data_IF_350543219971
#
_entry.id   IF_350543219971
#
_cell.length_a   1.000
_cell.length_b   1.000
_cell.length_c   1.000
_cell.angle_alpha   90.00
_cell.angle_beta   90.00
_cell.angle_gamma   90.00
#
_symmetry.space_group_name_H-M   'P 1'
#
loop_
_entity.id
_entity.type
_entity.pdbx_description
1 polymer ?
#
# COMPACT_ATOMS: atom_id res chain seq x y z
N UNK A 1 1.35 -34.30 -85.26
CA UNK A 1 0.09 -33.30 -85.39
C UNK A 1 -0.67 -33.54 -84.76
N UNK A 2 -1.22 -32.56 -84.28
CA UNK A 2 -2.16 -32.84 -83.31
C UNK A 2 -2.37 -31.87 -81.65
N UNK A 3 -2.84 -30.63 -82.47
CA UNK A 3 -2.97 -29.54 -81.17
C UNK A 3 -3.71 -30.61 -80.02
N UNK A 4 -3.34 -30.10 -78.73
CA UNK A 4 -4.30 -30.46 -77.64
C UNK A 4 -4.13 -29.04 -76.96
N UNK A 5 -5.50 -28.41 -76.60
CA UNK A 5 -6.13 -26.79 -76.49
C UNK A 5 -6.47 -27.00 -74.37
N UNK A 6 -5.31 -26.24 -74.04
CA UNK A 6 -5.12 -26.39 -72.27
C UNK A 6 -6.49 -25.43 -72.17
N UNK A 7 -7.51 -25.84 -71.99
CA UNK A 7 -8.39 -24.86 -71.55
C UNK A 7 -8.83 -25.33 -69.42
N UNK A 8 -7.97 -25.64 -68.69
CA UNK A 8 -8.06 -25.91 -67.55
C UNK A 8 -7.29 -24.56 -66.47
N UNK A 9 -6.49 -23.82 -67.26
CA UNK A 9 -5.78 -23.54 -65.82
C UNK A 9 -6.00 -21.76 -65.40
N UNK A 10 -7.38 -21.34 -66.39
CA UNK A 10 -7.30 -20.18 -66.25
C UNK A 10 -8.51 -19.70 -64.86
N UNK A 11 -9.52 -20.86 -64.41
CA UNK A 11 -10.33 -21.19 -63.90
C UNK A 11 -9.88 -21.35 -62.03
N UNK A 12 -8.81 -21.61 -61.79
CA UNK A 12 -7.92 -22.17 -60.81
C UNK A 12 -7.49 -20.65 -60.07
N UNK A 13 -7.07 -20.21 -61.08
CA UNK A 13 -6.46 -18.85 -60.56
C UNK A 13 -6.99 -17.27 -59.91
N UNK A 14 -8.63 -17.76 -60.45
CA UNK A 14 -10.05 -16.56 -59.99
C UNK A 14 -10.52 -16.76 -58.74
N UNK A 15 -9.99 -18.17 -58.61
CA UNK A 15 -10.81 -18.85 -57.41
C UNK A 15 -9.66 -18.65 -55.91
N UNK A 16 -8.08 -18.72 -56.10
CA UNK A 16 -7.09 -18.33 -55.06
C UNK A 16 -7.02 -16.70 -54.94
N UNK A 17 -7.45 -15.90 -55.91
CA UNK A 17 -7.69 -14.15 -55.60
C UNK A 17 -8.29 -14.15 -54.78
N UNK A 18 -9.73 -14.17 -54.43
CA UNK A 18 -10.72 -14.22 -53.43
C UNK A 18 -10.57 -14.89 -52.26
N UNK A 19 -9.99 -15.53 -51.94
CA UNK A 19 -9.68 -16.24 -50.73
C UNK A 19 -8.30 -14.93 -49.81
N UNK A 20 -7.57 -14.29 -50.41
CA UNK A 20 -7.20 -13.74 -49.65
C UNK A 20 -7.14 -12.41 -49.55
N UNK A 21 -8.52 -12.13 -50.05
CA UNK A 21 -9.10 -10.75 -50.14
C UNK A 21 -10.27 -10.66 -48.42
N UNK A 22 -10.63 -11.71 -48.05
CA UNK A 22 -10.88 -11.50 -46.59
C UNK A 22 -9.94 -12.23 -45.25
N UNK A 23 -8.97 -12.20 -45.91
CA UNK A 23 -7.43 -12.01 -44.53
C UNK A 23 -6.93 -10.83 -44.33
N UNK A 24 -7.87 -9.27 -44.91
CA UNK A 24 -6.73 -8.35 -44.51
C UNK A 24 -7.42 -7.51 -43.76
N UNK A 25 -8.55 -8.07 -43.11
CA UNK A 25 -9.42 -6.99 -41.98
C UNK A 25 -9.04 -7.72 -40.91
N UNK A 26 -8.14 -8.33 -40.51
CA UNK A 26 -7.73 -8.56 -39.22
C UNK A 26 -6.08 -7.23 -38.79
N UNK A 27 -6.70 -5.75 -39.29
CA UNK A 27 -5.35 -5.36 -38.24
C UNK A 27 -4.97 -5.73 -36.58
N UNK A 28 -4.01 -5.95 -37.14
CA UNK A 28 -2.99 -6.24 -35.66
C UNK A 28 -2.94 -4.60 -35.17
N UNK A 29 -4.02 -4.01 -34.60
CA UNK A 29 -3.41 -2.70 -33.89
C UNK A 29 -3.14 -2.90 -32.49
N UNK A 30 -1.79 -3.13 -32.61
CA UNK A 30 -1.00 -3.46 -31.11
C UNK A 30 -1.23 -1.79 -30.37
N UNK A 31 -2.36 -1.77 -30.08
CA UNK A 31 -2.13 -0.75 -28.97
C UNK A 31 -2.42 -1.24 -27.46
N UNK A 32 -1.63 -0.33 -26.77
CA UNK A 32 -1.56 -1.33 -25.43
C UNK A 32 -3.14 -0.55 -24.83
N UNK A 33 -4.24 -1.24 -25.04
CA UNK A 33 -5.15 -1.14 -24.36
C UNK A 33 -4.77 -1.05 -22.94
N UNK A 34 -5.69 0.10 -22.17
CA UNK A 34 -5.93 0.18 -21.24
C UNK A 34 -6.56 -0.93 -20.48
N UNK A 35 -6.41 -1.78 -19.77
CA UNK A 35 -7.34 -2.85 -18.85
C UNK A 35 -8.39 -2.32 -19.02
N UNK A 36 -9.52 -2.31 -19.67
CA UNK A 36 -11.07 -1.78 -18.85
C UNK A 36 -11.56 -2.82 -18.17
N UNK A 37 -12.59 -2.50 -18.35
CA UNK A 37 -13.26 -3.50 -16.93
C UNK A 37 -13.30 -4.85 -17.23
N UNK A 38 -12.66 -5.60 -15.86
CA UNK A 38 -12.56 -7.43 -16.19
C UNK A 38 -13.50 -7.80 -16.39
N UNK A 39 -12.90 -8.86 -17.39
CA UNK A 39 -14.12 -9.87 -17.94
C UNK A 39 -14.26 -10.98 -16.91
N UNK A 40 -15.83 -11.33 -16.86
CA UNK A 40 -16.23 -12.28 -15.75
C UNK A 40 -15.22 -13.55 -15.39
N UNK A 41 -14.51 -13.02 -14.27
CA UNK A 41 -13.81 -14.72 -14.30
C UNK A 41 -11.91 -14.50 -13.46
N UNK A 42 -11.59 -12.98 -13.60
CA UNK A 42 -10.53 -11.78 -13.46
C UNK A 42 -10.11 -11.86 -11.98
N UNK A 43 -9.31 -12.30 -11.32
CA UNK A 43 -8.83 -12.06 -9.76
C UNK A 43 -8.30 -10.73 -10.15
N UNK A 44 -8.61 -9.65 -9.12
CA UNK A 44 -8.03 -8.57 -8.48
C UNK A 44 -7.27 -8.90 -7.62
N UNK A 45 -5.52 -8.33 -8.20
CA UNK A 45 -4.52 -8.14 -7.33
C UNK A 45 -4.04 -7.65 -6.58
N UNK A 46 -4.46 -7.47 -4.93
CA UNK A 46 -4.47 -6.63 -4.16
C UNK A 46 -3.07 -6.92 -3.06
N UNK A 47 -2.45 -5.86 -3.15
CA UNK A 47 -1.45 -5.39 -2.30
C UNK A 47 -2.11 -5.31 -0.85
N UNK A 48 -1.63 -6.06 0.38
CA UNK A 48 -2.18 -5.97 1.87
C UNK A 48 -1.00 -6.76 2.96
N UNK A 49 -0.88 -5.68 3.52
CA UNK A 49 -0.27 -6.39 5.37
C UNK A 49 -0.87 -8.09 5.54
N UNK A 50 0.20 -8.33 6.20
CA UNK A 50 0.16 -9.73 6.42
C UNK A 50 0.03 -9.59 8.86
N UNK A 51 0.42 -8.52 8.52
CA UNK A 51 1.32 -8.37 9.85
C UNK A 51 0.63 -7.09 11.22
N UNK A 52 -0.53 -6.60 10.70
CA UNK A 52 -1.07 -5.83 11.30
C UNK A 52 -2.43 -6.41 11.99
N UNK A 53 -2.57 -6.85 13.14
CA UNK A 53 -3.83 -7.31 13.69
C UNK A 53 -5.22 -6.51 13.78
N UNK A 54 -5.87 -7.02 13.20
CA UNK A 54 -7.48 -5.91 12.81
C UNK A 54 -7.46 -4.99 11.57
N UNK A 55 -6.62 -5.10 10.88
CA UNK A 55 -6.55 -4.22 9.30
C UNK A 55 -5.75 -5.37 8.17
N UNK A 56 -4.62 -5.87 8.20
CA UNK A 56 -4.42 -7.19 7.55
C UNK A 56 -3.16 -7.91 7.94
N UNK A 57 -3.78 -9.21 8.61
CA UNK A 57 -3.49 -9.77 8.88
C UNK A 57 -3.62 -11.72 8.55
N UNK A 58 -2.48 -12.30 8.37
CA UNK A 58 -2.30 -13.96 7.56
C UNK A 58 -1.94 -14.68 9.04
N UNK A 59 -3.17 -15.77 8.39
CA UNK A 59 -2.83 -16.45 9.54
C UNK A 59 -1.92 -17.64 9.13
N UNK A 60 -1.00 -17.55 9.54
CA UNK A 60 -0.02 -18.95 8.88
C UNK A 60 -0.37 -20.17 9.04
N UNK A 61 -1.23 -20.50 10.11
CA UNK A 61 -1.98 -21.84 9.82
C UNK A 61 -2.67 -22.28 8.53
N UNK A 62 -3.94 -21.75 8.14
CA UNK A 62 -4.45 -21.45 7.60
C UNK A 62 -4.23 -20.89 6.39
N UNK A 63 -3.41 -20.40 5.72
CA UNK A 63 -2.92 -19.22 4.78
C UNK A 63 -4.21 -18.41 4.38
N UNK A 64 -4.99 -17.63 5.76
CA UNK A 64 -6.27 -16.94 5.10
C UNK A 64 -5.26 -15.66 5.93
N UNK A 65 -6.05 -14.64 5.30
CA UNK A 65 -5.97 -13.08 5.17
C UNK A 65 -7.31 -12.93 5.94
N UNK A 66 -7.15 -11.83 7.38
CA UNK A 66 -8.35 -11.26 8.22
C UNK A 66 -8.02 -9.77 8.33
N UNK A 67 -9.09 -8.98 8.39
CA UNK A 67 -8.57 -7.97 8.90
C UNK A 67 -10.09 -6.75 7.88
N UNK A 68 -9.91 -5.36 8.76
CA UNK A 68 -10.52 -4.56 8.06
C UNK A 68 -10.32 -3.92 6.69
N UNK A 69 -8.79 -4.34 6.14
CA UNK A 69 -8.22 -4.33 4.46
C UNK A 69 -8.75 -4.78 3.68
N UNK A 70 -8.40 -6.64 4.21
CA UNK A 70 -9.16 -7.34 3.91
C UNK A 70 -10.61 -7.30 2.92
N UNK A 71 -11.31 -6.94 4.12
CA UNK A 71 -12.94 -7.12 3.91
C UNK A 71 -13.09 -6.23 3.15
N UNK A 72 -12.14 -4.72 3.07
CA UNK A 72 -12.61 -3.71 1.98
C UNK A 72 -11.92 -3.83 0.57
N UNK A 73 -11.04 -4.78 0.33
CA UNK A 73 -10.50 -5.43 -0.58
C UNK A 73 -11.51 -6.08 -1.51
N UNK A 74 -12.09 -6.92 -0.62
CA UNK A 74 -12.97 -7.86 -1.08
C UNK A 74 -14.65 -7.60 -1.49
N UNK A 75 -14.97 -6.46 -0.65
CA UNK A 75 -16.36 -5.63 -1.24
C UNK A 75 -16.21 -5.16 -2.19
N UNK A 76 -14.82 -4.19 -1.95
CA UNK A 76 -14.21 -3.09 -3.14
C UNK A 76 -14.12 -4.13 -4.73
N UNK A 77 -13.58 -4.96 -4.84
CA UNK A 77 -13.13 -5.92 -5.58
C UNK A 77 -14.94 -6.45 -6.13
N UNK A 78 -15.73 -7.20 -5.54
CA UNK A 78 -17.35 -7.50 -5.79
C UNK A 78 -18.02 -6.31 -6.55
N UNK A 79 -17.80 -4.97 -6.01
CA UNK A 79 -18.66 -3.66 -6.74
C UNK A 79 -18.13 -3.36 -8.01
N UNK A 80 -16.67 -3.64 -7.95
CA UNK A 80 -15.88 -3.78 -9.45
C UNK A 80 -16.05 -4.57 -10.56
N UNK A 81 -16.93 -5.56 -9.94
CA UNK A 81 -17.29 -6.59 -10.96
C UNK A 81 -15.86 -7.75 -10.82
N UNK A 82 -15.18 -8.07 -10.33
CA UNK A 82 -14.26 -8.94 -9.98
C UNK A 82 -14.55 -10.21 -9.28
N UNK A 83 -14.59 -11.30 -9.93
CA UNK A 83 -14.99 -12.54 -9.19
C UNK A 83 -13.92 -12.76 -8.42
N UNK A 84 -13.08 -12.68 -7.89
CA UNK A 84 -12.27 -13.27 -6.88
C UNK A 84 -10.86 -12.04 -6.47
N UNK A 85 -10.26 -12.20 -5.33
CA UNK A 85 -9.43 -10.69 -5.16
C UNK A 85 -8.13 -12.51 -4.65
N UNK A 86 -7.04 -11.62 -5.45
CA UNK A 86 -5.82 -12.14 -4.76
C UNK A 86 -5.00 -11.71 -3.93
N UNK A 87 -4.65 -12.17 -2.95
CA UNK A 87 -3.93 -10.99 -1.74
C UNK A 87 -2.56 -11.17 -1.81
N UNK A 88 -1.50 -10.30 -2.43
CA UNK A 88 0.12 -10.26 -2.37
C UNK A 88 0.42 -10.01 -1.04
N UNK A 89 0.82 -10.10 -0.25
CA UNK A 89 2.07 -9.73 1.12
C UNK A 89 2.83 -8.77 0.72
N UNK A 90 2.27 -7.25 1.66
CA UNK A 90 3.56 -6.15 1.42
C UNK A 90 3.81 -5.63 2.38
N UNK A 91 5.47 -5.06 2.59
CA UNK A 91 5.72 -4.40 3.53
C UNK A 91 5.35 -3.08 3.48
N UNK A 92 5.69 -2.20 4.22
CA UNK A 92 5.98 -0.62 4.46
C UNK A 92 7.35 -0.31 2.99
N UNK A 93 8.16 -0.98 3.19
CA UNK A 93 9.80 -0.75 2.06
C UNK A 93 9.32 -1.55 0.54
N UNK A 94 8.28 -2.34 0.72
CA UNK A 94 8.69 -2.81 -0.81
C UNK A 94 6.94 -2.82 -1.59
N UNK A 95 5.66 -2.54 -0.89
CA UNK A 95 4.62 -1.93 -1.27
C UNK A 95 4.65 -0.74 -2.53
N UNK A 96 5.54 0.33 -2.35
CA UNK A 96 5.48 1.16 -3.71
C UNK A 96 6.64 1.02 -4.43
N UNK A 97 7.75 -0.26 -4.77
CA UNK A 97 8.04 -0.97 -5.88
C UNK A 97 7.00 -1.88 -6.64
N UNK A 98 6.25 -2.93 -5.72
CA UNK A 98 5.40 -3.71 -6.36
C UNK A 98 4.35 -3.25 -6.99
N UNK A 99 3.74 -2.18 -6.59
CA UNK A 99 2.44 -1.40 -7.02
C UNK A 99 3.36 -0.37 -8.28
N UNK A 100 4.38 -0.25 -8.19
CA UNK A 100 5.03 0.68 -9.53
C UNK A 100 5.46 -0.59 -10.68
N UNK A 101 5.60 -1.57 -10.32
CA UNK A 101 6.14 -2.54 -11.09
C UNK A 101 4.47 -3.54 -11.85
N UNK A 102 3.75 -3.25 -11.14
CA UNK A 102 2.42 -3.84 -11.26
C UNK A 102 2.49 -5.50 -11.14
N UNK A 103 3.33 -5.60 -10.21
CA UNK A 103 3.36 -7.17 -9.11
C UNK A 103 1.50 -7.05 -8.42
N UNK A 104 0.70 -5.93 -8.43
CA UNK A 104 -0.19 -5.69 -7.54
C UNK A 104 -1.44 -4.73 -8.62
N UNK A 105 -2.16 -4.78 -8.67
CA UNK A 105 -3.01 -4.07 -9.30
C UNK A 105 -3.70 -2.88 -8.86
N UNK A 106 -3.76 -3.14 -7.43
CA UNK A 106 -3.84 -1.82 -6.24
C UNK A 106 -3.20 -2.22 -4.94
N UNK A 107 -3.65 -1.41 -3.98
CA UNK A 107 -2.95 -1.51 -2.56
C UNK A 107 -3.84 -0.84 -1.77
N UNK A 108 -3.97 -1.69 -0.46
CA UNK A 108 -4.82 -1.76 0.12
C UNK A 108 -3.82 -2.19 1.89
N UNK A 109 -3.17 -1.08 2.43
CA UNK A 109 -2.17 -1.59 3.21
C UNK A 109 -1.60 -0.66 4.26
N UNK A 110 -2.49 -0.20 5.25
CA UNK A 110 -2.24 1.13 6.13
C UNK A 110 -1.54 2.32 4.79
N UNK A 111 -2.16 2.36 3.61
CA UNK A 111 -1.20 3.07 2.68
C UNK A 111 -1.11 4.54 3.31
N UNK A 112 -0.96 5.59 3.93
CA UNK A 112 -0.93 7.03 4.08
C UNK A 112 -1.66 7.78 2.74
N UNK A 113 -2.60 8.64 2.74
CA UNK A 113 -2.14 9.70 1.57
C UNK A 113 -1.34 10.51 2.22
N UNK A 114 -0.67 10.84 1.24
CA UNK A 114 0.43 12.01 0.97
C UNK A 114 0.98 11.96 0.01
N UNK A 115 1.49 13.69 -0.05
CA UNK A 115 1.83 14.61 -1.51
C UNK A 115 3.00 13.75 -1.78
N UNK A 116 3.86 13.36 -1.51
CA UNK A 116 4.87 12.48 -1.67
C UNK A 116 4.78 11.32 -2.57
N UNK A 117 3.33 10.99 -2.36
CA UNK A 117 2.96 9.29 -2.70
C UNK A 117 2.09 9.62 -4.03
N UNK A 118 1.44 10.96 -4.05
CA UNK A 118 0.01 11.42 -5.08
C UNK A 118 0.89 11.44 -6.27
N UNK A 119 2.54 11.91 -6.10
CA UNK A 119 2.67 12.39 -7.68
C UNK A 119 3.10 10.71 -8.32
N UNK A 120 3.13 9.72 -7.68
CA UNK A 120 3.17 8.45 -8.09
C UNK A 120 1.93 7.48 -8.35
N UNK A 121 1.31 7.90 -7.58
CA UNK A 121 0.15 6.67 -7.44
C UNK A 121 -1.23 7.76 -7.25
N UNK A 122 -2.51 7.04 -7.70
CA UNK A 122 -3.58 7.92 -7.53
C UNK A 122 -4.46 6.98 -6.18
N UNK A 123 -4.80 8.02 -5.53
CA UNK A 123 -5.62 7.50 -4.44
C UNK A 123 -7.08 7.48 -4.58
N UNK A 124 -7.69 6.78 -3.84
CA UNK A 124 -9.23 6.64 -3.33
C UNK A 124 -9.41 7.76 -2.27
N UNK A 125 -11.03 7.65 -1.88
CA UNK A 125 -11.24 8.70 -1.15
C UNK A 125 -10.85 8.24 0.27
N UNK A 126 -10.27 8.67 1.48
CA UNK A 126 -9.99 8.10 2.60
C UNK A 126 -10.95 7.02 3.27
N UNK A 127 -10.75 5.64 3.48
CA UNK A 127 -11.45 4.86 4.50
C UNK A 127 -10.96 4.68 5.92
N UNK A 128 -10.18 4.88 6.14
CA UNK A 128 -9.48 5.29 8.03
C UNK A 128 -8.65 6.47 8.06
N UNK A 129 -8.96 6.99 9.31
CA UNK A 129 -8.19 7.87 10.08
C UNK A 129 -7.55 7.36 10.98
N UNK A 130 -6.39 7.74 11.32
CA UNK A 130 -5.23 7.02 12.38
C UNK A 130 -4.32 7.87 12.84
N UNK A 131 -3.84 8.06 13.42
CA UNK A 131 -2.62 8.69 14.28
C UNK A 131 -1.52 8.33 13.99
N UNK A 132 -0.26 8.70 14.13
CA UNK A 132 0.97 8.36 14.22
C UNK A 132 1.02 9.04 15.90
N UNK A 133 1.51 7.73 16.34
CA UNK A 133 1.84 8.16 18.38
C UNK A 133 3.32 7.54 18.16
N UNK A 134 3.71 7.92 19.73
CA UNK A 134 4.88 7.73 20.26
C UNK A 134 4.38 6.51 21.39
N UNK A 135 4.80 5.23 21.15
CA UNK A 135 4.91 4.14 22.52
C UNK A 135 6.68 4.13 23.20
N UNK A 136 6.19 4.13 24.67
CA UNK A 136 7.65 3.83 25.29
C UNK A 136 6.68 2.87 26.31
N UNK A 137 8.44 2.13 27.11
CA UNK A 137 8.15 0.94 28.30
C UNK A 137 8.33 2.22 29.16
N UNK A 138 6.82 1.04 30.26
CA UNK A 138 6.75 1.58 31.63
C UNK A 138 7.97 2.34 31.94
N UNK A 139 8.76 1.09 32.13
CA UNK A 139 10.13 1.11 33.14
C UNK A 139 11.19 2.69 33.18
N UNK A 140 10.60 3.32 31.39
CA UNK A 140 11.56 4.30 31.23
C UNK A 140 10.82 6.01 32.22
N UNK A 141 9.72 5.23 32.93
CA UNK A 141 9.32 6.27 33.91
C UNK A 141 9.06 7.39 32.97
N UNK A 142 9.15 7.67 31.23
CA UNK A 142 8.84 8.94 30.61
C UNK A 142 7.19 9.06 30.25
N UNK A 143 6.66 10.26 30.76
CA UNK A 143 5.33 10.27 30.71
C UNK A 143 5.10 11.81 29.57
N UNK A 144 5.81 12.08 28.66
CA UNK A 144 5.82 13.33 28.06
C UNK A 144 6.60 13.28 26.87
N UNK A 145 6.68 14.14 25.81
CA UNK A 145 7.73 13.86 24.55
C UNK A 145 8.99 14.69 25.35
N UNK A 146 9.06 15.93 25.92
CA UNK A 146 10.16 16.45 26.29
C UNK A 146 11.38 15.56 27.42
N UNK A 147 10.80 14.00 27.92
CA UNK A 147 11.61 13.15 28.54
C UNK A 147 12.13 12.95 27.77
N UNK A 148 12.27 12.65 26.61
CA UNK A 148 12.80 11.65 25.25
C UNK A 148 14.10 12.77 24.95
N UNK A 149 14.42 14.01 25.40
CA UNK A 149 15.32 15.17 25.00
C UNK A 149 16.88 14.06 25.29
N UNK A 150 17.51 13.78 24.05
CA UNK A 150 18.90 13.52 24.11
C UNK A 150 18.82 11.43 23.93
N UNK A 151 17.50 10.93 23.30
CA UNK A 151 17.02 10.08 23.49
C UNK A 151 17.15 9.46 21.73
N UNK A 152 16.48 8.37 22.44
CA UNK A 152 16.64 7.27 20.68
C UNK A 152 15.39 7.32 20.40
N UNK A 153 14.72 7.65 19.49
CA UNK A 153 13.46 7.27 18.88
C UNK A 153 13.77 6.02 17.12
N UNK A 154 13.02 5.03 17.70
CA UNK A 154 12.73 3.98 16.48
C UNK A 154 11.40 4.42 15.59
N UNK A 155 11.69 3.97 14.22
CA UNK A 155 10.48 4.13 13.49
C UNK A 155 10.51 2.85 12.60
N UNK A 156 9.65 2.41 11.83
CA UNK A 156 9.50 1.56 10.55
C UNK A 156 10.27 2.06 9.39
N UNK A 157 11.27 1.56 8.79
CA UNK A 157 11.57 1.87 7.36
C UNK A 157 10.50 1.59 6.10
N UNK A 158 10.66 3.03 5.31
CA UNK A 158 9.24 2.99 3.90
C UNK A 158 8.10 3.77 4.67
N UNK A 159 8.08 4.02 5.90
CA UNK A 159 6.59 4.61 6.77
C UNK A 159 6.79 6.11 5.93
N UNK A 160 5.77 7.03 6.40
CA UNK A 160 5.94 8.67 6.90
C UNK A 160 6.53 8.72 8.07
N UNK A 161 6.32 7.95 9.43
CA UNK A 161 6.35 8.22 10.45
C UNK A 161 7.92 9.08 10.55
N UNK A 162 8.67 8.94 10.04
CA UNK A 162 9.91 9.44 10.42
C UNK A 162 10.52 10.59 9.91
N UNK A 163 10.09 11.19 8.52
CA UNK A 163 9.54 12.77 7.74
C UNK A 163 8.74 13.31 8.76
N UNK A 164 7.93 12.64 9.24
CA UNK A 164 6.86 13.31 10.24
C UNK A 164 7.35 13.70 11.37
N UNK A 165 7.78 12.94 12.24
CA UNK A 165 8.33 13.22 13.56
C UNK A 165 9.38 13.82 13.90
N UNK A 166 10.67 13.99 12.48
CA UNK A 166 11.34 14.84 12.44
C UNK A 166 10.67 16.46 12.40
N UNK A 167 9.71 16.46 11.61
CA UNK A 167 8.77 17.86 11.15
C UNK A 167 8.31 18.35 12.64
N UNK A 168 7.47 17.32 12.95
CA UNK A 168 6.72 17.77 14.31
C UNK A 168 7.76 18.24 15.45
N UNK A 169 8.77 18.05 15.89
CA UNK A 169 9.75 17.64 16.49
C UNK A 169 10.52 19.29 16.89
N UNK A 170 10.93 19.55 15.31
CA UNK A 170 11.00 20.67 15.35
C UNK A 170 10.49 21.98 15.10
N UNK A 171 8.85 21.81 14.43
CA UNK A 171 7.84 23.10 14.67
C UNK A 171 7.45 22.70 15.80
N UNK A 172 7.57 21.80 16.99
CA UNK A 172 7.53 22.05 18.48
C UNK A 172 8.84 22.50 19.14
N UNK A 173 9.89 23.01 18.62
CA UNK A 173 10.87 23.76 19.15
C UNK A 173 11.69 22.45 20.34
N UNK A 174 11.56 21.47 19.55
CA UNK A 174 12.15 20.25 20.35
C UNK A 174 13.89 19.92 20.13
N UNK A 175 13.82 20.08 19.18
CA UNK A 175 15.02 20.10 17.90
C UNK A 175 15.09 21.46 16.83
N UNK A 176 16.34 21.68 16.44
CA UNK A 176 16.31 22.83 15.37
C UNK A 176 16.24 22.02 14.04
N UNK A 177 16.16 20.99 13.82
CA UNK A 177 15.83 20.14 12.89
C UNK A 177 16.93 20.01 11.70
N UNK A 178 18.26 20.48 11.84
CA UNK A 178 19.41 20.23 11.14
C UNK A 178 20.15 18.27 11.62
N UNK A 179 20.14 17.63 10.82
CA UNK A 179 20.94 16.57 10.65
C UNK A 179 22.37 16.31 11.18
N UNK A 180 22.61 16.41 12.40
CA UNK A 180 24.15 16.34 12.61
C UNK A 180 25.02 15.33 11.98
N UNK A 181 24.48 14.58 11.71
CA UNK A 181 25.25 13.03 11.00
C UNK A 181 23.88 11.94 10.90
N UNK A 182 24.48 11.10 9.29
CA UNK A 182 23.66 10.49 8.77
C UNK A 182 24.26 9.44 8.34
N UNK A 183 23.74 8.16 8.11
CA UNK A 183 24.00 6.81 7.75
C UNK A 183 24.26 7.02 6.34
N UNK A 184 24.94 6.31 5.06
CA UNK A 184 25.05 6.39 3.98
C UNK A 184 23.39 5.89 3.65
N UNK A 185 22.91 4.48 4.11
CA UNK A 185 21.65 3.81 4.04
C UNK A 185 20.34 4.41 4.53
N UNK A 186 20.88 5.82 4.75
CA UNK A 186 19.52 6.53 6.38
C UNK A 186 18.74 5.86 7.51
N UNK A 187 19.42 4.85 7.38
CA UNK A 187 18.94 3.57 8.57
C UNK A 187 18.81 4.51 10.19
N UNK A 188 19.75 5.52 10.21
CA UNK A 188 20.17 6.37 11.84
C UNK A 188 20.28 7.82 10.76
N UNK A 189 20.00 8.97 12.04
CA UNK A 189 19.96 10.03 11.67
C UNK A 189 19.81 10.85 12.80
N UNK A 190 21.22 11.15 13.46
CA UNK A 190 21.15 12.43 14.70
C UNK A 190 21.13 13.78 14.70
N UNK A 191 20.06 14.17 15.49
CA UNK A 191 19.63 15.56 15.46
C UNK A 191 20.33 16.22 16.82
N UNK A 192 20.21 17.38 17.24
CA UNK A 192 20.95 18.19 18.04
C UNK A 192 19.96 17.58 19.75
N UNK A 193 19.20 17.17 19.38
CA UNK A 193 18.24 16.57 20.98
C UNK A 193 17.69 14.99 20.77
N UNK A 194 17.91 14.69 19.72
CA UNK A 194 17.60 13.37 19.53
C UNK A 194 18.38 12.56 18.23
N UNK A 195 18.14 10.92 18.54
CA UNK A 195 18.44 10.27 17.37
C UNK A 195 17.46 9.55 16.96
N UNK A 196 16.98 9.38 15.85
CA UNK A 196 15.99 8.36 14.91
C UNK A 196 16.43 7.66 14.46
N UNK A 197 15.90 6.48 14.88
CA UNK A 197 16.29 4.79 14.13
C UNK A 197 15.94 4.51 13.17
N UNK A 198 15.72 3.66 12.21
CA UNK A 198 14.74 3.14 11.19
C UNK A 198 15.30 1.58 10.94
N UNK A 199 14.21 0.87 11.53
CA UNK A 199 14.12 -1.08 11.77
C UNK A 199 13.71 -1.31 10.48
N UNK A 200 13.99 -2.62 10.10
CA UNK A 200 13.29 -3.37 8.74
C UNK A 200 11.68 -3.76 9.12
N UNK A 201 11.45 -4.08 10.18
CA UNK A 201 10.32 -4.60 10.71
C UNK A 201 9.56 -3.92 11.82
N UNK A 202 8.25 -3.80 11.93
CA UNK A 202 7.28 -3.25 13.42
C UNK A 202 7.80 -4.30 14.43
N UNK A 203 8.15 -6.06 14.12
CA UNK A 203 8.35 -7.06 15.34
C UNK A 203 10.34 -5.82 15.75
N UNK A 204 11.09 -5.87 15.06
CA UNK A 204 12.48 -5.58 15.27
C UNK A 204 12.10 -4.14 15.75
N UNK A 205 11.11 -3.30 15.48
CA UNK A 205 10.94 -2.48 16.77
C UNK A 205 10.48 -2.83 17.64
N UNK A 206 9.69 -3.37 18.05
CA UNK A 206 9.02 -3.39 19.18
C UNK A 206 10.46 -4.39 20.06
N UNK A 207 10.96 -5.23 19.33
CA UNK A 207 12.32 -5.87 20.14
C UNK A 207 13.09 -4.79 20.46
N UNK A 208 13.31 -3.93 19.88
CA UNK A 208 14.37 -2.83 19.93
C UNK A 208 13.86 -1.78 21.03
N UNK A 209 12.61 -1.95 21.35
CA UNK A 209 12.09 -0.81 22.82
C UNK A 209 12.25 -1.95 23.53
N UNK A 210 11.99 -2.98 23.42
CA UNK A 210 11.93 -3.89 24.84
C UNK A 210 13.82 -4.18 25.18
N UNK A 211 14.41 -4.14 24.34
CA UNK A 211 15.61 -4.78 24.70
C UNK A 211 16.37 -2.73 25.10
N UNK A 212 15.54 -1.88 25.20
CA UNK A 212 16.44 -0.52 25.26
C UNK A 212 17.18 -0.13 24.86
N UNK A 213 17.27 -0.26 23.26
CA UNK A 213 18.07 -0.03 22.06
C UNK A 213 17.88 0.89 21.18
N UNK A 214 16.59 1.45 21.54
CA UNK A 214 15.49 2.31 21.70
C UNK A 214 14.48 2.46 22.55
N UNK A 215 14.45 4.43 22.69
CA UNK A 215 13.81 4.59 24.06
C UNK A 215 12.21 4.87 23.83
N UNK A 216 12.06 5.39 22.55
CA UNK A 216 10.67 5.31 22.31
C UNK A 216 10.20 4.70 20.26
N UNK A 217 9.19 4.09 20.43
CA UNK A 217 8.75 3.36 19.25
C UNK A 217 8.07 4.83 18.45
N UNK A 218 8.19 4.91 17.47
CA UNK A 218 7.07 5.27 16.55
C UNK A 218 6.14 4.71 15.90
N UNK A 219 4.96 4.86 15.42
CA UNK A 219 4.34 4.38 14.30
C UNK A 219 2.75 4.96 14.41
N UNK A 220 2.00 4.02 13.64
CA UNK A 220 0.47 4.65 13.42
C UNK A 220 -0.58 3.87 14.72
N UNK A 221 -1.36 4.32 14.92
CA UNK A 221 -1.68 3.70 16.85
C UNK A 221 -2.80 2.81 15.90
N UNK A 222 -3.00 2.00 14.73
CA UNK A 222 -3.63 1.02 14.49
C UNK A 222 -2.63 -0.19 14.32
N UNK A 223 -1.59 -0.14 14.54
CA UNK A 223 -0.62 -1.02 13.85
C UNK A 223 0.23 -0.94 15.80
N UNK A 224 0.12 -0.12 16.28
CA UNK A 224 0.81 0.07 17.95
C UNK A 224 -0.09 -0.60 18.61
N UNK A 225 -1.89 -1.33 18.23
CA UNK A 225 -2.33 -2.06 19.29
C UNK A 225 -1.89 -3.75 18.79
N UNK A 226 -1.25 -3.69 17.85
CA UNK A 226 -0.51 -5.14 17.64
C UNK A 226 0.37 -5.04 18.59
N UNK A 227 1.56 -4.62 19.31
CA UNK A 227 2.57 -4.45 20.10
C UNK A 227 2.51 -4.03 21.33
N UNK A 228 1.38 -2.99 21.63
CA UNK A 228 1.02 -2.57 23.14
C UNK A 228 0.51 -3.75 24.39
N UNK A 229 1.43 -4.10 25.26
CA UNK A 229 0.92 -4.56 26.36
C UNK A 229 1.14 -3.86 27.75
N UNK A 230 0.99 -4.87 28.76
CA UNK A 230 0.85 -4.05 30.51
C UNK A 230 2.40 -3.63 30.46
N UNK A 231 3.43 -3.60 30.08
CA UNK A 231 4.51 -2.84 30.27
C UNK A 231 5.01 -1.40 29.30
N UNK A 232 3.80 -1.38 28.32
CA UNK A 232 4.01 -0.79 27.66
C UNK A 232 3.20 0.99 27.94
N UNK A 233 3.17 1.88 27.03
CA UNK A 233 2.39 3.16 27.45
C UNK A 233 2.27 3.59 25.79
N UNK A 234 1.28 4.57 25.38
CA UNK A 234 1.06 5.53 24.21
C UNK A 234 1.29 6.98 25.31
N UNK A 235 2.22 7.86 24.79
CA UNK A 235 2.54 8.59 25.29
C UNK A 235 1.08 9.65 24.64
N UNK A 236 0.57 11.19 25.48
CA UNK A 236 -0.26 12.27 24.76
C UNK A 236 0.42 12.70 24.09
N UNK A 237 1.51 12.67 22.44
CA UNK A 237 2.20 13.03 22.19
C UNK A 237 1.45 12.56 20.45
N UNK A 238 0.45 13.46 19.76
CA UNK A 238 0.47 13.11 18.18
C UNK A 238 1.44 13.33 17.09
N UNK A 239 1.69 12.55 17.23
CA UNK A 239 3.07 12.99 15.56
C UNK A 239 2.67 13.57 14.10
N UNK A 240 1.45 12.75 13.81
CA UNK A 240 0.30 13.42 12.95
C UNK A 240 -0.55 12.68 12.57
N UNK A 241 -1.69 12.88 11.95
CA UNK A 241 -3.15 12.44 11.60
C UNK A 241 -2.82 11.92 10.26
N UNK A 242 -3.16 10.50 9.75
CA UNK A 242 -2.40 9.95 8.39
C UNK A 242 -4.14 9.60 7.87
N UNK A 243 -4.39 9.84 7.12
CA UNK A 243 -5.78 9.04 6.32
C UNK A 243 -5.21 8.42 5.06
N UNK A 244 -5.98 6.95 5.42
CA UNK A 244 -5.32 5.33 4.81
C UNK A 244 -6.19 5.58 3.31
N UNK A 245 -5.77 5.58 1.91
CA UNK A 245 -6.95 5.14 1.08
C UNK A 245 -5.97 3.96 -0.25
N UNK A 246 -7.07 3.26 -0.89
CA UNK A 246 -6.62 2.59 -1.57
C UNK A 246 -5.44 3.53 -2.21
N UNK A 247 -4.31 3.08 -2.89
CA UNK A 247 -3.57 3.30 -4.43
C UNK A 247 -3.76 2.29 -5.54
N UNK A 248 -3.46 3.28 -6.54
CA UNK A 248 -2.85 2.29 -7.46
C UNK A 248 -2.25 3.22 -8.40
N UNK A 249 -1.16 2.66 -9.53
CA UNK A 249 -0.59 3.33 -10.79
C UNK A 249 -1.24 4.71 -10.90
N UNK A 250 -0.21 5.10 -11.26
CA UNK A 250 -0.73 6.95 -11.67
C UNK A 250 -1.38 6.88 -12.75
N UNK A 251 -2.66 7.17 -13.13
CA UNK A 251 -3.73 7.55 -14.45
C UNK A 251 -3.75 5.80 -14.60
N UNK A 252 -3.59 5.17 -14.02
CA UNK A 252 -4.19 3.67 -14.08
C UNK A 252 -5.88 3.90 -14.70
N UNK A 253 -6.30 2.84 -15.50
CA UNK A 253 -7.50 2.30 -15.83
C UNK A 253 -8.42 1.81 -14.33
N UNK A 254 -7.77 1.54 -13.15
CA UNK A 254 -8.02 1.24 -12.48
C UNK A 254 -8.58 2.24 -11.35
N UNK A 255 -8.18 3.42 -11.25
CA UNK A 255 -7.84 4.30 -10.66
C UNK A 255 -9.57 4.80 -10.39
N UNK A 256 -10.19 5.37 -11.43
CA UNK A 256 -11.61 5.53 -11.35
C UNK A 256 -12.47 4.67 -10.32
N UNK A 257 -12.33 3.82 -11.30
CA UNK A 257 -13.43 2.22 -10.53
C UNK A 257 -12.98 2.22 -9.37
N UNK A 258 -11.81 1.95 -8.71
CA UNK A 258 -11.56 2.04 -7.19
C UNK A 258 -12.12 3.04 -6.71
N UNK A 259 -12.12 4.20 -6.79
CA UNK A 259 -12.34 5.70 -6.15
C UNK A 259 -13.63 5.61 -6.32
N UNK A 260 -14.31 5.27 -7.28
CA UNK A 260 -15.79 4.95 -7.31
C UNK A 260 -16.56 4.11 -6.26
N UNK A 261 -15.50 3.13 -6.24
CA UNK A 261 -16.06 1.81 -5.00
C UNK A 261 -16.34 2.36 -3.52
N UNK A 262 -15.25 2.88 -3.22
CA UNK A 262 -14.67 3.11 -1.91
C UNK A 262 -15.56 4.23 -1.54
N UNK A 263 -16.07 5.10 -2.21
CA UNK A 263 -16.73 6.71 -1.99
C UNK A 263 -18.00 5.76 -2.05
N UNK A 264 -18.47 5.02 -3.51
CA UNK A 264 -19.98 4.06 -2.36
C UNK A 264 -19.93 3.38 -1.55
N UNK A 265 -18.90 2.60 -0.69
CA UNK A 265 -18.90 2.28 0.71
C UNK A 265 -18.67 3.10 1.75
N UNK A 266 -18.39 4.25 1.62
CA UNK A 266 -18.45 5.30 2.50
C UNK A 266 -20.05 5.99 2.81
N UNK A 267 -20.90 6.21 1.57
CA UNK A 267 -21.76 6.61 1.17
C UNK A 267 -22.80 5.96 2.13
N UNK A 268 -22.86 4.54 1.60
CA UNK A 268 -23.59 3.58 1.85
C UNK A 268 -23.36 3.49 3.58
N UNK A 269 -22.62 3.39 4.06
CA UNK A 269 -22.05 3.26 5.25
C UNK A 269 -21.27 1.60 5.80
N UNK A 270 -20.96 0.70 4.71
CA UNK A 270 -20.17 0.34 4.69
C UNK A 270 -19.04 0.36 4.96
N UNK A 271 -17.92 0.90 4.57
CA UNK A 271 -17.08 0.98 5.58
C UNK A 271 -16.92 1.43 6.96
N UNK A 272 -17.83 2.17 7.31
CA UNK A 272 -18.47 2.55 8.57
C UNK A 272 -18.56 1.18 9.70
N UNK A 273 -19.94 0.24 8.91
CA UNK A 273 -19.80 -0.72 9.42
C UNK A 273 -18.31 -2.31 9.36
N UNK A 274 -17.93 -2.09 8.05
CA UNK A 274 -16.35 -2.98 8.44
C UNK A 274 -15.93 -2.43 9.45
N UNK A 275 -15.67 -1.43 9.62
CA UNK A 275 -14.84 -0.49 10.94
C UNK A 275 -14.95 -0.91 12.07
N UNK A 276 -16.81 -0.77 12.18
CA UNK A 276 -16.64 -1.42 13.54
C UNK A 276 -16.50 -2.71 13.88
N UNK A 277 -17.07 -4.05 12.94
CA UNK A 277 -16.47 -4.99 12.68
C UNK A 277 -15.00 -5.56 13.65
N UNK A 278 -14.16 -4.49 13.26
CA UNK A 278 -12.77 -4.68 13.69
C UNK A 278 -11.90 -4.55 14.64
N UNK A 279 -12.53 -2.82 15.09
CA UNK A 279 -12.38 -2.65 16.20
C UNK A 279 -12.60 -3.41 17.82
#
# INVERSE_FOLDING_TARGET
MGKVRTRGATLLLVALALVWALAGLAGCGSGEGAKGTPANGEALRVGVRSDVVGFGYLNEGTGKYYGLEIDIAEEMAARMGYGTVEFVTVTPDTRKDMLSNGDVDCMVACYSIAESREKNFDFSPSYYTDASIVMVENSSLVSGIDGLKGLTFGTMAGTNTAPQLALKLTESGFTSGEALEQTEDHSMTRFDNFRLVQMASYQDLSRALEEGSIDAACMDGAIAHTYLNADRSILDYVIDTQEYGVATQKGSALSKPVSDAIQGMLDDGTIASLTDKWN
#
